data_IF_076065807249
#
_entry.id   IF_076065807249
#
_cell.length_a   1.000
_cell.length_b   1.000
_cell.length_c   1.000
_cell.angle_alpha   90.00
_cell.angle_beta   90.00
_cell.angle_gamma   90.00
#
_symmetry.space_group_name_H-M   'P 1'
#
loop_
_entity.id
_entity.type
_entity.pdbx_description
1 polymer ?
#
# COMPACT_ATOMS: atom_id res chain seq x y z
N UNK A 1 -23.34 -15.29 -37.03
CA UNK A 1 -24.69 -15.06 -35.83
C UNK A 1 -24.50 -13.84 -35.41
N UNK A 2 -24.78 -12.80 -36.14
CA UNK A 2 -25.08 -11.29 -35.45
C UNK A 2 -26.02 -11.26 -34.71
N UNK A 3 -25.87 -10.87 -33.27
CA UNK A 3 -26.94 -10.62 -32.27
C UNK A 3 -27.78 -9.16 -32.48
N UNK A 4 -28.84 -9.40 -32.53
CA UNK A 4 -29.79 -8.51 -32.52
C UNK A 4 -29.09 -6.83 -32.18
N UNK A 5 -29.55 -5.68 -32.65
CA UNK A 5 -28.86 -4.26 -31.76
C UNK A 5 -29.20 -4.17 -30.23
N UNK A 6 -30.35 -4.36 -29.43
CA UNK A 6 -30.21 -4.19 -28.33
C UNK A 6 -29.46 -5.31 -27.45
N UNK A 7 -29.26 -6.71 -27.85
CA UNK A 7 -28.44 -7.60 -27.14
C UNK A 7 -26.76 -6.91 -27.10
N UNK A 8 -26.45 -6.46 -28.39
CA UNK A 8 -25.06 -5.66 -28.30
C UNK A 8 -24.70 -4.39 -27.22
N UNK A 9 -25.81 -3.74 -27.43
CA UNK A 9 -25.84 -2.22 -26.10
C UNK A 9 -25.74 -3.24 -24.79
N UNK A 10 -26.38 -4.13 -24.85
CA UNK A 10 -26.43 -5.03 -22.93
C UNK A 10 -24.90 -5.50 -22.61
N UNK A 11 -24.57 -6.11 -23.87
CA UNK A 11 -23.62 -6.90 -23.70
C UNK A 11 -21.93 -5.59 -23.49
N UNK A 12 -22.22 -4.15 -24.54
CA UNK A 12 -20.97 -3.80 -23.99
C UNK A 12 -21.37 -2.90 -22.83
N UNK A 13 -22.48 -2.70 -22.69
CA UNK A 13 -22.92 -2.24 -20.83
C UNK A 13 -22.01 -2.61 -19.72
N UNK A 14 -22.71 -4.36 -20.12
CA UNK A 14 -22.19 -5.31 -19.06
C UNK A 14 -20.22 -5.28 -18.83
N UNK A 15 -19.95 -5.02 -19.91
CA UNK A 15 -18.48 -5.20 -19.78
C UNK A 15 -17.47 -3.90 -19.28
N UNK A 16 -18.21 -3.16 -19.89
CA UNK A 16 -17.79 -1.44 -18.72
C UNK A 16 -17.85 -1.61 -17.39
N UNK A 17 -19.36 -2.23 -16.85
CA UNK A 17 -19.82 -2.49 -15.16
C UNK A 17 -18.28 -3.25 -14.76
N UNK A 18 -18.34 -4.65 -15.53
CA UNK A 18 -17.17 -5.55 -15.32
C UNK A 18 -15.27 -4.94 -15.38
N UNK A 19 -15.12 -4.01 -16.43
CA UNK A 19 -13.97 -2.95 -15.80
C UNK A 19 -14.19 -2.28 -14.84
N UNK A 20 -15.08 -1.28 -14.89
CA UNK A 20 -15.07 -0.75 -13.39
C UNK A 20 -14.78 -1.09 -12.14
N UNK A 21 -15.20 -1.96 -12.06
CA UNK A 21 -15.37 -2.94 -10.60
C UNK A 21 -13.90 -3.76 -10.64
N UNK A 22 -12.89 -3.92 -11.48
CA UNK A 22 -11.90 -4.80 -11.59
C UNK A 22 -10.91 -4.25 -11.23
N UNK A 23 -10.46 -2.56 -11.79
CA UNK A 23 -9.80 -1.57 -10.97
C UNK A 23 -9.84 -1.62 -9.60
N UNK A 24 -10.88 -1.79 -8.49
CA UNK A 24 -10.63 -1.63 -7.14
C UNK A 24 -9.66 -2.41 -6.66
N UNK A 25 -9.24 -3.55 -6.92
CA UNK A 25 -8.50 -4.41 -6.44
C UNK A 25 -7.07 -4.60 -6.21
N UNK A 26 -6.15 -3.90 -7.29
CA UNK A 26 -5.37 -4.47 -8.27
C UNK A 26 -3.62 -3.66 -7.43
N UNK A 27 -4.04 -2.97 -6.24
CA UNK A 27 -3.09 -2.08 -5.53
C UNK A 27 -2.64 -2.13 -4.21
N UNK A 28 -2.09 -3.68 -4.37
CA UNK A 28 -1.31 -4.00 -2.80
C UNK A 28 -0.77 -5.60 -3.22
N UNK A 29 0.31 -5.66 -4.10
CA UNK A 29 1.11 -6.79 -4.21
C UNK A 29 2.45 -6.13 -4.63
N UNK A 30 2.95 -5.14 -3.51
CA UNK A 30 4.51 -4.99 -4.21
C UNK A 30 5.21 -6.22 -2.92
N UNK A 31 5.89 -7.02 -3.21
CA UNK A 31 6.58 -7.35 -2.50
C UNK A 31 7.16 -6.45 -1.05
N UNK A 32 6.64 -6.60 -0.14
CA UNK A 32 6.75 -5.92 0.92
C UNK A 32 8.05 -6.59 1.52
N UNK A 33 8.93 -7.00 1.47
CA UNK A 33 10.07 -7.31 2.13
C UNK A 33 9.51 -7.17 4.09
N UNK A 34 9.19 -8.14 4.56
CA UNK A 34 8.81 -8.14 5.95
C UNK A 34 9.71 -6.92 6.20
N UNK A 35 8.52 -5.76 7.03
CA UNK A 35 9.53 -5.01 7.40
C UNK A 35 10.20 -5.19 8.65
N UNK A 36 10.71 -5.82 9.37
CA UNK A 36 11.10 -6.06 10.14
C UNK A 36 11.75 -4.49 11.09
N UNK A 37 11.50 -4.53 12.43
CA UNK A 37 11.59 -3.32 13.69
C UNK A 37 13.08 -2.80 13.32
N UNK A 38 13.96 -3.53 13.37
CA UNK A 38 15.15 -3.09 12.57
C UNK A 38 15.65 -2.63 11.34
N UNK A 39 14.91 -2.74 10.07
CA UNK A 39 14.81 -2.31 9.02
C UNK A 39 14.25 -0.58 8.80
N UNK A 40 12.97 -0.73 9.63
CA UNK A 40 12.35 -0.05 9.95
C UNK A 40 12.70 1.25 10.83
N UNK A 41 13.47 0.94 11.88
CA UNK A 41 14.53 1.76 12.60
C UNK A 41 16.00 2.23 12.03
N UNK A 42 16.02 1.89 11.24
CA UNK A 42 17.76 1.92 10.22
C UNK A 42 16.96 3.30 9.31
N UNK A 43 15.54 2.82 8.85
CA UNK A 43 15.62 3.80 7.38
C UNK A 43 15.01 5.19 8.62
N UNK A 44 13.83 5.08 9.72
CA UNK A 44 13.99 6.08 10.43
C UNK A 44 15.10 6.89 10.77
N UNK A 45 16.37 6.55 11.23
CA UNK A 45 17.70 6.94 11.66
C UNK A 45 18.19 7.57 10.02
N UNK A 46 18.43 6.83 9.32
CA UNK A 46 18.75 7.39 7.90
C UNK A 46 17.93 9.02 7.62
N UNK A 47 16.84 8.81 7.46
CA UNK A 47 15.74 10.34 7.10
C UNK A 47 16.26 11.20 8.41
N UNK A 48 16.42 10.74 9.94
CA UNK A 48 16.51 11.49 10.92
C UNK A 48 18.43 12.17 10.21
N UNK A 49 19.10 11.54 10.11
CA UNK A 49 20.53 12.32 9.60
C UNK A 49 20.69 12.83 8.91
N UNK A 50 19.86 12.61 7.48
CA UNK A 50 19.34 13.26 6.70
C UNK A 50 18.98 14.78 6.59
N UNK A 51 18.07 14.96 8.15
CA UNK A 51 17.35 16.49 7.93
C UNK A 51 15.76 15.89 7.53
N UNK A 52 15.78 14.97 6.98
CA UNK A 52 14.35 14.70 7.05
C UNK A 52 13.12 13.96 7.92
N UNK A 53 12.79 15.07 8.59
CA UNK A 53 12.17 14.75 10.03
C UNK A 53 10.99 14.65 9.62
N UNK A 54 10.47 15.06 8.67
CA UNK A 54 8.88 14.56 8.53
C UNK A 54 9.24 12.90 8.03
N UNK A 55 9.79 12.81 7.31
CA UNK A 55 10.03 11.43 7.03
C UNK A 55 10.19 10.28 8.34
N UNK A 56 11.08 10.76 9.05
CA UNK A 56 11.28 10.33 10.08
C UNK A 56 10.48 9.54 11.16
N UNK A 57 9.49 11.13 11.33
CA UNK A 57 8.71 10.39 12.29
C UNK A 57 7.17 9.93 11.66
N UNK A 58 7.00 9.90 10.81
CA UNK A 58 6.21 9.29 10.04
C UNK A 58 6.75 7.22 10.54
N UNK A 59 8.40 6.63 9.93
CA UNK A 59 8.40 5.76 10.10
C UNK A 59 8.61 5.27 11.42
N UNK A 60 9.14 6.77 12.56
CA UNK A 60 8.82 5.95 13.90
C UNK A 60 7.37 5.70 14.65
N UNK A 61 6.29 6.09 14.23
CA UNK A 61 5.12 6.42 14.30
C UNK A 61 4.52 4.72 13.80
N UNK A 62 4.89 4.40 12.60
CA UNK A 62 4.75 2.96 11.89
C UNK A 62 5.64 1.97 12.84
N UNK A 63 6.69 2.39 13.12
CA UNK A 63 7.41 1.25 13.83
C UNK A 63 6.70 0.94 15.13
N UNK A 64 6.61 1.80 15.80
CA UNK A 64 5.73 1.83 17.55
C UNK A 64 4.43 1.26 17.21
N UNK A 65 3.84 1.69 16.31
CA UNK A 65 2.15 1.33 15.61
C UNK A 65 2.20 -0.10 15.81
N UNK A 66 3.19 -0.86 14.38
CA UNK A 66 3.49 -2.76 14.72
C UNK A 66 3.83 -3.18 15.40
N UNK A 67 4.91 -2.64 16.28
CA UNK A 67 5.85 -3.43 16.60
C UNK A 67 6.23 -3.17 18.70
N UNK A 68 4.78 -2.39 19.00
CA UNK A 68 4.81 -1.43 20.03
C UNK A 68 6.06 -2.27 21.23
N UNK A 69 6.90 -3.68 21.72
CA UNK A 69 7.44 -4.13 22.22
C UNK A 69 8.78 -4.52 21.96
N UNK A 70 8.96 -3.82 20.77
CA UNK A 70 10.67 -4.11 19.86
C UNK A 70 11.56 -3.29 20.95
N UNK A 71 12.65 -3.75 21.15
CA UNK A 71 13.72 -2.81 21.64
C UNK A 71 13.50 -1.59 20.82
N UNK A 72 13.98 -1.87 19.48
CA UNK A 72 13.93 -0.21 18.40
C UNK A 72 12.79 0.40 18.42
N UNK A 73 11.54 -0.13 19.32
CA UNK A 73 10.34 1.37 19.46
C UNK A 73 10.67 1.56 21.11
N UNK A 74 11.50 1.62 21.63
CA UNK A 74 12.08 1.97 22.59
C UNK A 74 12.97 3.11 22.67
N UNK A 75 12.43 4.45 23.09
CA UNK A 75 13.05 5.65 22.75
C UNK A 75 13.78 5.86 23.82
N UNK A 76 14.92 5.19 24.52
CA UNK A 76 15.34 5.29 25.39
C UNK A 76 16.70 6.61 25.57
#
# INVERSE_FOLDING_TARGET
MLLPGPVRGSVIALCIVVLAVAGCRTHRERDEKKQTPDLLYKRARHDLDSNDFNAAIKIYEQLTARYPFSDEARQS
#
